data_IF_407716440336
#
_entry.id   IF_407716440336
#
_cell.length_a   1.000
_cell.length_b   1.000
_cell.length_c   1.000
_cell.angle_alpha   90.00
_cell.angle_beta   90.00
_cell.angle_gamma   90.00
#
_symmetry.space_group_name_H-M   'P 1'
#
loop_
_entity.id
_entity.type
_entity.pdbx_description
1 polymer ?
#
# COMPACT_ATOMS: atom_id res chain seq x y z
N UNK A 1 5.59 4.69 -12.80
CA UNK A 1 4.37 5.49 -11.95
C UNK A 1 4.44 5.65 -10.37
N UNK A 2 4.82 4.40 -9.60
CA UNK A 2 4.65 4.10 -8.21
C UNK A 2 6.19 4.57 -7.64
N UNK A 3 6.69 5.57 -7.87
CA UNK A 3 8.26 6.25 -7.34
C UNK A 3 8.63 7.07 -6.70
N UNK A 4 9.43 7.32 -5.91
CA UNK A 4 10.24 8.70 -5.13
C UNK A 4 9.25 8.38 -3.49
N UNK A 5 8.57 9.48 -2.85
CA UNK A 5 8.07 9.24 -2.25
C UNK A 5 6.83 9.52 -1.71
N UNK A 6 6.38 8.14 -1.35
CA UNK A 6 4.38 7.95 -1.06
C UNK A 6 4.65 8.09 -0.14
N UNK A 7 3.73 9.35 0.53
CA UNK A 7 3.17 9.61 1.66
C UNK A 7 2.38 8.83 2.55
N UNK A 8 2.19 8.27 3.48
CA UNK A 8 1.15 7.28 3.97
C UNK A 8 0.27 8.74 5.15
N UNK A 9 -0.65 8.98 4.38
CA UNK A 9 -1.34 10.14 5.41
C UNK A 9 -2.47 9.86 6.56
N UNK A 10 -2.29 10.81 7.76
CA UNK A 10 -2.84 10.45 8.94
C UNK A 10 -4.31 11.07 8.84
N UNK A 11 -5.40 10.80 8.99
CA UNK A 11 -6.73 10.49 9.43
C UNK A 11 -7.34 11.55 10.02
N UNK A 12 -7.33 12.82 9.91
CA UNK A 12 -7.53 13.76 11.32
C UNK A 12 -9.14 13.39 11.52
N UNK A 13 -9.44 13.91 13.27
CA UNK A 13 -10.59 13.86 13.23
C UNK A 13 -11.08 14.96 14.42
N UNK A 14 -11.89 15.56 14.45
CA UNK A 14 -12.36 16.84 15.42
C UNK A 14 -13.68 16.59 15.80
N UNK A 15 -13.94 16.65 17.04
CA UNK A 15 -15.41 16.36 17.83
C UNK A 15 -16.00 14.60 17.60
N UNK A 16 -14.46 13.54 17.60
CA UNK A 16 -15.56 12.36 17.19
C UNK A 16 -15.90 12.32 15.79
N UNK A 17 -15.74 13.16 14.69
CA UNK A 17 -15.88 13.16 13.44
C UNK A 17 -14.76 12.73 13.07
N UNK A 18 -14.49 12.79 11.43
CA UNK A 18 -13.70 12.87 10.40
C UNK A 18 -13.56 14.35 10.04
N UNK A 19 -12.16 14.86 10.16
CA UNK A 19 -12.21 16.36 9.92
C UNK A 19 -12.18 16.72 8.13
N UNK A 20 -12.65 16.69 7.69
CA UNK A 20 -12.59 16.36 6.43
C UNK A 20 -11.92 17.71 5.47
N UNK A 21 -12.16 19.12 6.21
CA UNK A 21 -11.32 20.55 6.07
C UNK A 21 -9.89 20.21 6.29
N UNK A 22 -9.80 19.75 7.16
CA UNK A 22 -7.97 19.18 7.75
C UNK A 22 -7.48 18.40 6.93
N UNK A 23 -8.39 17.14 6.59
CA UNK A 23 -7.65 16.33 5.34
C UNK A 23 -7.77 16.91 4.14
N UNK A 24 -8.27 17.86 3.88
CA UNK A 24 -7.98 18.62 2.35
C UNK A 24 -6.94 19.05 2.54
N UNK A 25 -6.80 19.78 3.13
CA UNK A 25 -5.63 20.99 3.62
C UNK A 25 -4.46 19.95 3.47
N UNK A 26 -4.57 19.14 4.33
CA UNK A 26 -3.02 18.17 4.02
C UNK A 26 -2.79 17.44 2.80
N UNK A 27 -3.81 17.28 1.73
CA UNK A 27 -4.24 16.91 0.63
C UNK A 27 -2.91 17.79 -0.28
N UNK A 28 -3.46 18.90 -0.10
CA UNK A 28 -3.21 20.02 -0.71
C UNK A 28 -1.65 20.15 -0.66
N UNK A 29 -1.43 20.70 1.06
CA UNK A 29 -0.30 20.52 1.10
C UNK A 29 0.69 19.60 0.43
N UNK A 30 0.79 18.03 0.50
CA UNK A 30 1.51 17.55 0.21
C UNK A 30 1.77 17.66 -1.67
N UNK A 31 0.75 17.80 -2.29
CA UNK A 31 0.72 18.21 -3.80
C UNK A 31 1.29 19.50 -3.91
N UNK A 32 1.48 20.54 -3.07
CA UNK A 32 2.69 22.01 -3.13
C UNK A 32 4.10 21.38 -2.87
N UNK A 33 4.13 19.92 -1.96
CA UNK A 33 5.56 20.10 -1.33
C UNK A 33 6.74 19.26 -1.62
N UNK A 34 6.07 18.41 -3.45
CA UNK A 34 6.73 17.52 -4.12
C UNK A 34 6.73 16.27 -3.75
N UNK A 35 5.90 16.03 -3.06
CA UNK A 35 4.84 14.26 -3.07
C UNK A 35 5.25 13.71 -3.96
N UNK A 36 5.42 12.57 -4.18
CA UNK A 36 5.46 11.49 -5.22
C UNK A 36 4.19 10.62 -5.36
N UNK A 37 3.41 10.79 -4.26
CA UNK A 37 2.51 10.04 -4.46
C UNK A 37 1.68 9.69 -3.13
N UNK A 38 0.17 9.67 -2.89
CA UNK A 38 -0.49 9.82 -1.80
C UNK A 38 -1.36 8.41 -1.05
N UNK A 39 -1.02 8.02 0.10
CA UNK A 39 -1.22 6.69 0.49
C UNK A 39 -2.62 7.05 1.29
N UNK A 40 -4.03 6.99 1.14
CA UNK A 40 -4.73 7.23 2.18
C UNK A 40 -5.05 5.62 2.98
N UNK A 41 -6.23 6.06 4.11
CA UNK A 41 -6.23 4.85 4.65
C UNK A 41 -5.49 3.60 4.94
N UNK A 42 -3.81 3.52 5.12
CA UNK A 42 -2.85 3.29 5.25
C UNK A 42 -3.10 2.70 6.75
N UNK A 43 -1.66 2.18 7.68
CA UNK A 43 -1.87 2.30 9.22
C UNK A 43 -1.46 3.32 9.76
N UNK A 44 -1.04 4.17 9.08
CA UNK A 44 -0.62 5.74 9.22
C UNK A 44 -1.83 6.46 9.24
N UNK A 45 -3.06 6.62 9.10
CA UNK A 45 -4.53 6.59 8.63
C UNK A 45 -5.08 6.18 9.64
N UNK A 46 -4.85 5.12 10.34
CA UNK A 46 -5.63 4.74 11.56
C UNK A 46 -7.16 3.32 11.06
N UNK A 47 -6.49 3.02 9.63
CA UNK A 47 -7.76 2.05 8.94
C UNK A 47 -8.18 0.82 9.66
N UNK A 48 -7.46 0.64 10.71
CA UNK A 48 -7.78 -0.66 11.26
C UNK A 48 -9.55 -0.61 12.24
N UNK A 49 -9.37 1.05 12.61
CA UNK A 49 -10.27 1.48 13.75
C UNK A 49 -11.31 2.80 12.78
N UNK A 50 -11.03 2.78 11.34
CA UNK A 50 -12.26 3.91 10.57
C UNK A 50 -13.47 2.74 10.12
N UNK A 51 -14.70 3.21 10.40
CA UNK A 51 -15.85 2.70 10.19
C UNK A 51 -15.73 2.73 8.29
N UNK A 52 -16.33 1.52 8.16
CA UNK A 52 -16.45 1.28 6.56
C UNK A 52 -16.38 2.85 6.00
N UNK A 53 -17.70 3.17 6.64
CA UNK A 53 -18.28 5.16 5.62
C UNK A 53 -16.73 5.65 5.86
N UNK A 54 -16.24 5.87 6.65
CA UNK A 54 -15.32 7.01 7.25
C UNK A 54 -13.85 6.39 6.05
N UNK A 55 -13.57 4.94 5.85
CA UNK A 55 -12.66 4.84 5.38
C UNK A 55 -12.91 4.72 3.42
N UNK A 56 -14.18 4.52 3.22
CA UNK A 56 -14.63 4.95 2.16
C UNK A 56 -14.75 7.10 1.85
N UNK A 57 -14.93 7.21 3.09
CA UNK A 57 -14.88 8.89 2.68
C UNK A 57 -13.72 9.09 2.45
N UNK A 58 -12.57 8.80 3.37
CA UNK A 58 -11.02 9.10 3.11
C UNK A 58 -10.76 9.03 1.92
N UNK A 59 -11.07 7.98 1.43
CA UNK A 59 -10.51 7.41 -0.34
C UNK A 59 -10.58 8.49 -0.95
N UNK A 60 -12.14 8.73 -1.32
CA UNK A 60 -12.80 9.58 -1.92
C UNK A 60 -12.74 11.20 -2.09
N UNK A 61 -12.51 11.30 -0.92
CA UNK A 61 -11.68 13.05 -0.57
C UNK A 61 -10.10 12.78 -1.04
N UNK A 62 -9.38 11.63 -0.78
CA UNK A 62 -7.91 11.79 -1.84
C UNK A 62 -8.24 11.72 -2.58
N UNK A 63 -8.78 10.63 -3.48
CA UNK A 63 -8.70 10.91 -4.88
C UNK A 63 -9.38 11.80 -6.11
N UNK A 64 -10.93 12.46 -5.09
CA UNK A 64 -11.07 13.67 -5.36
C UNK A 64 -10.27 14.88 -5.78
N UNK A 65 -9.79 15.25 -4.04
CA UNK A 65 -8.76 16.40 -4.45
C UNK A 65 -7.40 16.39 -4.93
N UNK A 66 -6.68 15.11 -5.11
CA UNK A 66 -5.84 15.15 -5.56
C UNK A 66 -6.23 15.50 -7.05
N UNK A 67 -6.72 15.34 -8.05
CA UNK A 67 -7.54 15.51 -8.86
C UNK A 67 -6.03 14.78 -10.30
N UNK A 68 -6.10 13.76 -10.37
CA UNK A 68 -4.69 13.91 -10.97
C UNK A 68 -3.52 13.83 -11.10
N UNK A 69 -3.10 15.16 -9.83
CA UNK A 69 -2.03 15.47 -9.67
C UNK A 69 -0.69 14.89 -8.85
N UNK A 70 -1.27 13.77 -8.10
CA UNK A 70 -0.65 12.61 -7.48
C UNK A 70 -1.07 11.27 -7.96
N UNK A 71 -0.74 10.81 -8.19
CA UNK A 71 -1.32 8.58 -7.79
C UNK A 71 -1.69 8.74 -6.31
N UNK A 72 -2.75 7.97 -6.50
CA UNK A 72 -3.41 7.63 -4.86
C UNK A 72 -3.16 6.07 -4.99
N UNK A 73 -2.42 5.63 -3.69
CA UNK A 73 -2.32 4.11 -3.55
C UNK A 73 -3.40 4.13 -2.01
N UNK A 74 -4.75 3.81 -2.40
CA UNK A 74 -5.60 3.42 -1.22
C UNK A 74 -4.92 2.12 -0.49
N UNK A 75 -5.05 2.60 0.94
CA UNK A 75 -5.01 1.36 1.81
C UNK A 75 -6.30 0.49 1.94
N UNK A 76 -6.58 -0.57 1.49
CA UNK A 76 -7.71 -1.58 1.44
C UNK A 76 -7.52 -3.28 2.08
N UNK A 77 -6.26 -3.42 2.82
CA UNK A 77 -5.71 -4.71 3.12
C UNK A 77 -6.96 -4.98 4.44
N UNK A 78 -7.30 -5.96 4.15
CA UNK A 78 -7.75 -7.00 5.54
C UNK A 78 -7.71 -8.27 5.97
N UNK A 79 -7.39 -8.44 7.71
CA UNK A 79 -7.70 -10.10 7.30
C UNK A 79 -8.88 -11.01 6.83
N UNK A 80 -10.10 -10.37 6.32
CA UNK A 80 -10.99 -10.86 5.43
C UNK A 80 -10.85 -10.28 4.12
N UNK A 81 -10.71 -11.45 3.30
CA UNK A 81 -10.57 -11.47 2.43
C UNK A 81 -11.32 -11.37 1.54
N UNK A 82 -13.05 -11.41 1.58
CA UNK A 82 -14.16 -10.52 1.45
C UNK A 82 -13.98 -9.03 1.73
N UNK A 83 -13.77 -8.69 3.03
CA UNK A 83 -13.53 -7.27 3.41
C UNK A 83 -12.65 -6.67 2.57
N UNK A 84 -11.46 -7.39 2.15
CA UNK A 84 -10.14 -6.20 1.18
C UNK A 84 -10.78 -6.47 -0.22
N UNK A 85 -11.28 -6.87 -0.62
CA UNK A 85 -12.04 -7.43 -1.86
C UNK A 85 -13.23 -5.90 -2.19
N UNK A 86 -13.79 -5.99 -1.08
CA UNK A 86 -14.68 -4.83 -1.13
C UNK A 86 -14.56 -3.05 -1.21
N UNK A 87 -13.51 -3.29 -0.07
CA UNK A 87 -12.22 -1.93 0.16
C UNK A 87 -11.42 -1.88 -1.34
N UNK A 88 -11.01 -2.51 -1.81
CA UNK A 88 -10.43 -2.19 -3.09
C UNK A 88 -10.93 -2.24 -4.38
N UNK A 89 -12.54 -3.02 -4.75
CA UNK A 89 -13.76 -2.38 -5.50
C UNK A 89 -13.92 -0.99 -5.10
N UNK A 90 -14.11 -0.45 -4.43
CA UNK A 90 -14.57 0.55 -3.95
C UNK A 90 -13.42 1.32 -4.23
N UNK A 91 -12.31 1.72 -4.37
CA UNK A 91 -11.42 2.61 -4.28
C UNK A 91 -11.09 2.23 -5.89
N UNK A 92 -11.12 1.16 -6.49
CA UNK A 92 -11.64 1.09 -7.88
C UNK A 92 -12.31 1.86 -8.61
N UNK A 93 -13.48 1.74 -8.16
CA UNK A 93 -14.51 2.47 -8.56
C UNK A 93 -14.51 3.93 -8.71
N UNK A 94 -13.65 4.50 -7.70
CA UNK A 94 -13.26 6.04 -7.08
C UNK A 94 -12.15 6.69 -7.75
N UNK A 95 -11.48 5.66 -8.70
CA UNK A 95 -10.63 6.07 -9.58
C UNK A 95 -9.06 5.83 -8.72
N UNK A 96 -9.11 5.48 -7.91
CA UNK A 96 -7.80 5.31 -6.96
C UNK A 96 -6.56 4.76 -8.00
N UNK A 97 -5.47 4.87 -8.09
CA UNK A 97 -4.17 4.89 -8.94
C UNK A 97 -4.15 2.72 -8.82
N UNK A 98 -3.53 2.58 -7.66
CA UNK A 98 -3.55 1.69 -7.06
C UNK A 98 -4.19 1.10 -5.96
N UNK A 99 -4.04 0.05 -5.23
CA UNK A 99 -4.14 -0.36 -3.66
C UNK A 99 -3.00 -0.88 -2.90
N UNK A 100 -2.98 -0.57 -1.85
CA UNK A 100 -1.60 -0.79 -1.19
C UNK A 100 -2.39 -1.61 0.04
N UNK A 101 -2.11 -3.22 0.12
CA UNK A 101 -2.51 -4.19 0.51
C UNK A 101 -1.66 -5.13 1.70
N UNK A 102 -2.10 -4.73 3.05
CA UNK A 102 -1.22 -5.50 4.00
C UNK A 102 -1.77 -6.91 4.18
N UNK A 103 -0.66 -7.85 4.34
CA UNK A 103 -1.20 -9.17 5.33
C UNK A 103 -2.16 -9.22 5.83
N UNK A 104 -2.66 -9.99 5.85
CA UNK A 104 -3.61 -10.61 6.78
C UNK A 104 -3.52 -10.61 7.78
N UNK A 105 -3.26 -9.94 9.14
CA UNK A 105 -2.74 -9.48 10.43
C UNK A 105 -4.21 -10.26 11.52
N UNK A 106 -3.54 -10.96 12.49
CA UNK A 106 -3.96 -11.21 13.61
C UNK A 106 -4.47 -12.93 13.09
N UNK A 107 -4.85 -13.81 12.15
CA UNK A 107 -5.79 -14.81 12.00
C UNK A 107 -4.33 -16.09 11.41
N UNK A 108 -3.36 -15.57 11.03
CA UNK A 108 -1.60 -15.98 10.75
C UNK A 108 -1.46 -17.05 9.43
N UNK A 109 -2.48 -16.66 8.20
CA UNK A 109 -2.14 -17.28 7.32
C UNK A 109 -0.79 -18.46 7.00
N UNK A 110 -1.00 -19.66 6.14
CA UNK A 110 0.39 -20.29 5.50
C UNK A 110 0.44 -19.06 4.41
N UNK A 111 1.84 -19.45 3.91
CA UNK A 111 2.10 -18.67 2.82
C UNK A 111 1.28 -19.03 1.59
N UNK A 112 0.97 -20.30 1.14
CA UNK A 112 0.02 -21.17 0.83
C UNK A 112 -1.98 -19.75 0.91
N UNK A 113 -1.46 -19.71 2.33
CA UNK A 113 -3.17 -18.68 2.37
C UNK A 113 -2.49 -17.05 1.85
N UNK A 114 -1.67 -17.10 2.40
CA UNK A 114 -1.39 -15.39 1.97
C UNK A 114 -1.74 -15.49 0.09
N UNK A 115 -0.58 -16.58 -0.23
CA UNK A 115 -1.09 -16.48 -2.04
C UNK A 115 -2.56 -16.66 -2.74
N UNK A 116 -3.59 -17.45 -2.07
CA UNK A 116 -4.67 -17.58 -2.29
C UNK A 116 -5.57 -15.93 -1.82
N UNK A 117 -5.54 -15.50 -0.75
CA UNK A 117 -5.51 -14.34 -0.32
C UNK A 117 -5.86 -12.71 -1.22
N UNK A 118 -4.67 -12.76 -1.85
CA UNK A 118 -4.13 -11.80 -3.00
C UNK A 118 -4.52 -12.67 -4.43
N UNK A 119 -4.35 -13.82 -4.59
CA UNK A 119 -5.25 -14.29 -6.01
C UNK A 119 -6.64 -13.59 -5.91
N UNK A 120 -7.13 -13.91 -4.92
CA UNK A 120 -8.97 -13.85 -5.05
C UNK A 120 -9.16 -12.46 -4.79
N UNK A 121 -8.43 -11.06 -4.59
CA UNK A 121 -8.28 -9.85 -4.57
C UNK A 121 -8.30 -9.75 -6.30
N UNK A 122 -6.98 -10.38 -6.76
CA UNK A 122 -6.16 -9.36 -8.38
C UNK A 122 -7.33 -10.20 -9.19
N UNK A 123 -8.29 -11.56 -8.71
CA UNK A 123 -9.12 -12.26 -9.78
C UNK A 123 -10.68 -11.36 -9.70
N UNK A 124 -10.70 -10.44 -8.15
CA UNK A 124 -12.16 -9.78 -8.62
C UNK A 124 -11.67 -7.99 -9.10
N UNK A 125 -10.64 -7.54 -8.70
CA UNK A 125 -10.15 -6.12 -8.80
C UNK A 125 -9.27 -6.11 -10.56
N UNK A 126 -9.74 -4.82 -10.90
CA UNK A 126 -8.63 -4.49 -11.94
C UNK A 126 -7.37 -3.67 -11.78
N UNK A 127 -7.49 -3.13 -10.80
CA UNK A 127 -6.90 -2.19 -10.10
C UNK A 127 -5.08 -2.31 -9.83
N UNK A 128 -4.19 -1.80 -10.23
CA UNK A 128 -2.68 -2.17 -9.57
C UNK A 128 -2.77 -2.36 -7.91
N UNK A 129 -2.17 -3.60 -7.89
CA UNK A 129 -1.90 -3.93 -6.11
C UNK A 129 -0.28 -4.23 -5.64
N UNK A 130 -0.16 -3.34 -4.71
CA UNK A 130 0.95 -3.20 -3.87
C UNK A 130 1.05 -4.42 -2.90
N UNK A 131 1.79 -5.01 -2.44
CA UNK A 131 1.43 -5.74 -1.20
C UNK A 131 2.33 -4.84 -0.17
N UNK A 132 1.52 -4.93 1.48
CA UNK A 132 2.38 -4.79 2.20
C UNK A 132 2.64 -5.93 2.95
N UNK A 133 3.89 -5.84 3.45
CA UNK A 133 4.78 -6.73 3.90
C UNK A 133 4.92 -6.03 5.46
N UNK A 134 4.34 -6.32 6.62
CA UNK A 134 4.59 -5.65 8.20
C UNK A 134 5.33 -6.37 9.10
N UNK A 135 5.62 -7.57 9.06
CA UNK A 135 5.65 -8.95 10.17
C UNK A 135 6.02 -8.19 11.12
N UNK A 136 6.62 -7.22 11.71
CA UNK A 136 5.92 -6.11 13.31
C UNK A 136 4.98 -6.03 13.65
N UNK A 137 3.86 -6.04 12.71
CA UNK A 137 2.34 -5.84 12.98
C UNK A 137 1.28 -7.17 12.65
N UNK A 138 1.41 -7.77 11.52
CA UNK A 138 0.99 -8.82 11.03
C UNK A 138 1.05 -10.02 11.38
N UNK A 139 2.78 -10.70 12.60
CA UNK A 139 3.14 -11.20 12.83
C UNK A 139 3.55 -12.47 11.65
N UNK A 140 2.82 -12.39 10.74
CA UNK A 140 3.64 -13.13 9.36
C UNK A 140 4.01 -12.67 8.33
N UNK A 141 5.38 -12.89 7.77
CA UNK A 141 6.35 -12.58 6.90
C UNK A 141 6.22 -13.10 5.44
N UNK A 142 5.74 -12.37 4.30
CA UNK A 142 5.64 -13.26 3.69
C UNK A 142 6.77 -13.40 2.55
N UNK A 143 7.32 -14.41 1.87
CA UNK A 143 8.14 -15.38 1.22
C UNK A 143 8.42 -14.51 -0.10
N UNK A 144 9.92 -14.41 -0.38
CA UNK A 144 10.54 -14.29 -1.61
C UNK A 144 9.63 -14.99 -2.75
N UNK A 145 9.53 -16.13 -2.42
CA UNK A 145 8.98 -17.27 -3.05
C UNK A 145 7.42 -17.20 -3.62
N UNK A 146 6.66 -16.51 -2.40
CA UNK A 146 5.19 -16.55 -2.50
C UNK A 146 5.18 -15.02 -2.89
N UNK A 147 5.82 -14.06 -3.17
CA UNK A 147 5.85 -12.74 -3.88
C UNK A 147 6.19 -13.21 -5.52
N UNK A 148 7.17 -13.70 -5.63
CA UNK A 148 7.63 -14.38 -6.79
C UNK A 148 6.50 -15.27 -7.89
N UNK A 149 5.42 -16.00 -6.91
CA UNK A 149 4.48 -16.42 -7.65
C UNK A 149 3.40 -15.23 -7.47
N UNK A 150 3.18 -14.30 -6.40
CA UNK A 150 2.21 -13.46 -6.93
C UNK A 150 2.44 -12.51 -8.20
N UNK A 151 3.73 -12.23 -8.15
CA UNK A 151 4.30 -11.50 -9.23
C UNK A 151 3.96 -11.98 -10.64
N UNK A 152 3.67 -13.20 -10.70
CA UNK A 152 2.09 -14.26 -11.80
C UNK A 152 0.93 -13.39 -12.35
N UNK A 153 0.88 -12.93 -11.23
CA UNK A 153 -0.80 -12.43 -11.35
C UNK A 153 -0.77 -10.91 -11.77
N UNK A 154 -1.87 -10.48 -12.60
CA UNK A 154 -2.07 -9.74 -13.93
C UNK A 154 -1.90 -8.02 -12.96
N UNK A 155 -2.59 -7.94 -12.05
CA UNK A 155 -2.33 -6.82 -10.86
C UNK A 155 -1.41 -6.58 -9.83
N UNK A 156 -0.71 -7.49 -9.75
CA UNK A 156 0.29 -7.65 -8.48
C UNK A 156 1.52 -6.93 -9.22
N UNK A 157 1.93 -5.62 -8.92
CA UNK A 157 2.81 -4.59 -9.26
C UNK A 157 4.17 -4.83 -8.08
N UNK A 158 4.15 -4.83 -7.15
CA UNK A 158 5.45 -4.81 -6.24
C UNK A 158 5.32 -5.23 -4.99
N UNK A 159 5.78 -4.17 -3.68
CA UNK A 159 5.83 -4.87 -2.52
C UNK A 159 5.93 -3.57 -2.16
N UNK A 160 5.53 -2.88 -1.15
CA UNK A 160 5.81 -2.11 0.35
C UNK A 160 6.33 -3.23 1.36
N UNK A 161 7.94 -3.13 1.72
CA UNK A 161 8.71 -4.14 2.84
C UNK A 161 8.93 -3.50 4.07
N UNK A 162 8.82 -3.96 4.88
CA UNK A 162 8.71 -2.87 6.56
C UNK A 162 9.39 -4.34 7.47
N UNK A 163 10.22 -5.20 6.56
CA UNK A 163 10.58 -5.89 7.59
C UNK A 163 11.84 -5.45 8.44
N UNK A 164 12.14 -4.23 7.43
CA UNK A 164 14.08 -3.94 8.15
C UNK A 164 14.99 -4.54 7.75
N UNK A 165 14.98 -5.56 6.65
CA UNK A 165 15.89 -6.72 5.75
C UNK A 165 16.46 -5.92 4.61
N UNK A 166 17.46 -5.29 4.98
CA UNK A 166 17.83 -4.75 3.35
C UNK A 166 18.42 -5.83 2.61
N UNK A 167 18.77 -7.17 3.12
CA UNK A 167 19.18 -8.12 2.42
C UNK A 167 18.47 -8.90 1.54
N UNK A 168 16.91 -8.50 1.61
CA UNK A 168 15.21 -8.90 0.27
C UNK A 168 15.49 -7.79 -0.33
N UNK A 169 16.49 -7.04 -0.31
CA UNK A 169 16.36 -5.86 -1.69
C UNK A 169 16.58 -6.94 -2.81
N UNK A 170 17.94 -7.24 -2.50
CA UNK A 170 18.86 -7.81 -3.37
C UNK A 170 18.42 -9.44 -3.66
N UNK A 171 18.13 -9.98 -2.60
CA UNK A 171 16.98 -11.46 -3.10
C UNK A 171 15.85 -11.21 -3.67
N UNK A 172 15.01 -10.46 -3.68
CA UNK A 172 13.61 -10.02 -4.92
C UNK A 172 14.16 -9.19 -6.08
N UNK A 173 15.25 -8.36 -5.88
CA UNK A 173 15.66 -7.73 -7.04
C UNK A 173 16.30 -8.94 -8.56
N UNK A 174 17.33 -9.99 -7.53
CA UNK A 174 17.42 -11.14 -8.32
C UNK A 174 16.52 -12.20 -8.98
N UNK A 175 15.35 -12.46 -7.90
CA UNK A 175 14.16 -13.55 -8.35
C UNK A 175 13.39 -12.59 -8.73
N UNK A 176 12.72 -11.73 -9.00
CA UNK A 176 12.30 -10.92 -9.83
C UNK A 176 11.94 -10.21 -10.46
N UNK A 177 13.32 -8.99 -10.62
CA UNK A 177 13.47 -8.67 -11.51
C UNK A 177 13.71 -6.82 -11.37
N UNK A 178 13.84 -5.86 -12.18
CA UNK A 178 13.64 -4.27 -11.95
C UNK A 178 12.23 -3.92 -12.05
N UNK A 179 11.08 -4.86 -12.96
CA UNK A 179 9.84 -4.41 -13.11
C UNK A 179 8.97 -4.86 -11.69
N UNK A 180 9.10 -5.62 -11.12
CA UNK A 180 8.77 -5.76 -9.77
C UNK A 180 9.16 -4.42 -8.71
N UNK A 181 8.10 -3.24 -8.27
CA UNK A 181 8.22 -2.45 -7.53
C UNK A 181 8.98 -2.89 -6.25
N UNK A 182 9.88 -1.85 -5.43
CA UNK A 182 9.89 -2.13 -3.92
C UNK A 182 10.07 -0.78 -3.72
N UNK A 183 9.34 -0.96 -2.27
CA UNK A 183 9.69 0.38 -1.96
C UNK A 183 9.57 0.18 -0.34
N UNK A 184 10.22 0.88 0.56
CA UNK A 184 10.14 0.83 2.34
C UNK A 184 9.17 1.01 2.66
N UNK A 185 8.38 0.33 3.88
CA UNK A 185 7.69 1.50 5.12
C UNK A 185 8.78 1.60 6.31
N UNK A 186 10.07 1.75 5.97
CA UNK A 186 10.65 2.12 7.38
C UNK A 186 11.25 3.43 7.08
N UNK A 187 11.35 4.71 7.39
CA UNK A 187 11.73 5.82 6.95
C UNK A 187 13.63 5.74 7.27
N UNK A 188 13.80 4.98 8.12
CA UNK A 188 14.98 4.73 9.10
C UNK A 188 16.36 4.21 7.59
N UNK A 189 15.30 3.32 6.45
CA UNK A 189 15.78 2.27 5.78
C UNK A 189 15.67 2.95 4.52
N UNK A 190 15.38 4.34 4.31
CA UNK A 190 14.92 5.03 2.40
C UNK A 190 16.09 5.46 2.43
N UNK A 191 16.92 6.04 2.99
CA UNK A 191 18.60 6.57 2.24
C UNK A 191 19.19 5.64 2.25
N UNK A 192 19.26 4.27 2.92
CA UNK A 192 20.31 2.73 2.62
C UNK A 192 19.55 2.80 1.15
N UNK A 193 17.94 2.27 1.26
CA UNK A 193 17.55 1.80 -0.46
C UNK A 193 17.85 3.21 -1.83
N UNK A 194 18.05 3.81 -1.05
CA UNK A 194 18.53 5.21 -2.34
C UNK A 194 19.77 5.22 -2.79
N UNK A 195 20.73 4.75 -1.81
CA UNK A 195 22.23 5.27 -1.50
C UNK A 195 23.37 3.66 -1.85
N UNK A 196 22.27 2.63 -2.11
CA UNK A 196 23.12 1.39 -2.18
C UNK A 196 22.80 1.17 -3.61
N UNK A 197 24.04 0.75 -4.55
CA UNK A 197 24.10 0.04 -6.00
C UNK A 197 22.71 -0.59 -6.13
N UNK A 198 21.94 -0.72 -5.31
CA UNK A 198 20.78 -1.41 -5.50
C UNK A 198 19.53 -0.88 -5.89
N UNK A 199 19.82 0.52 -5.35
CA UNK A 199 19.13 1.84 -5.40
C UNK A 199 19.19 2.54 -6.78
N UNK A 200 20.09 2.24 -7.41
CA UNK A 200 20.49 2.71 -8.52
C UNK A 200 19.49 2.18 -9.99
N UNK A 201 19.76 0.87 -10.08
CA UNK A 201 18.55 -0.22 -10.27
C UNK A 201 16.93 -0.37 -9.76
N UNK A 202 16.81 0.41 -8.60
CA UNK A 202 15.26 0.36 -8.10
C UNK A 202 14.35 1.55 -8.35
N UNK A 203 15.34 2.31 -8.51
CA UNK A 203 14.27 3.80 -8.38
C UNK A 203 14.03 4.03 -10.05
#
# INVERSE_FOLDING_TARGET
MFKGSNVALVTPFKNDKLDDETYIKLIHFHIENGTNGLVPAGTTGESPTLSHNEHERVIDLCVKESNGKLPVFAGTGSNSTEEAISLTTHAEKMGADGALIVTPYYNKPTQEGLYQHYKAINDKCGIPILIYNIPGRSVIDMSVETMARLFELKNIIGVKDATGDLTRVDKTLKKLGKDFIQLTGNDDNACLLYTSDAADEAC
#
